data_IF_041374945681
#
_entry.id   IF_041374945681
#
_cell.length_a   1.000
_cell.length_b   1.000
_cell.length_c   1.000
_cell.angle_alpha   90.00
_cell.angle_beta   90.00
_cell.angle_gamma   90.00
#
_symmetry.space_group_name_H-M   'P 1'
#
loop_
_entity.id
_entity.type
_entity.pdbx_description
1 polymer ?
#
# COMPACT_ATOMS: atom_id res chain seq x y z
N UNK A 1 -14.03 -12.59 -4.85
CA UNK A 1 -12.89 -11.87 -3.78
C UNK A 1 -11.79 -13.17 -4.95
N UNK A 2 -10.36 -12.65 -4.99
CA UNK A 2 -9.58 -12.98 -5.85
C UNK A 2 -8.33 -13.97 -4.60
N UNK A 3 -7.62 -15.45 -4.45
CA UNK A 3 -7.05 -15.55 -3.97
C UNK A 3 -5.28 -15.47 -4.75
N UNK A 4 -4.92 -13.97 -5.00
CA UNK A 4 -4.22 -13.75 -5.36
C UNK A 4 -2.81 -13.80 -4.45
N UNK A 5 -1.69 -14.29 -4.70
CA UNK A 5 -0.44 -13.98 -3.63
C UNK A 5 0.65 -13.23 -3.97
N UNK A 6 0.30 -12.50 -4.99
CA UNK A 6 1.05 -11.29 -5.56
C UNK A 6 0.33 -9.87 -5.97
N UNK A 7 0.72 -8.71 -5.84
CA UNK A 7 -0.03 -7.87 -6.02
C UNK A 7 -0.53 -7.72 -7.58
N UNK A 8 -1.16 -7.10 -8.37
CA UNK A 8 -1.15 -6.77 -9.56
C UNK A 8 -0.18 -6.12 -10.34
N UNK A 9 0.10 -6.01 -11.59
CA UNK A 9 1.40 -5.16 -12.03
C UNK A 9 0.59 -4.19 -12.48
N UNK A 10 1.15 -2.74 -11.76
CA UNK A 10 0.70 -1.48 -12.06
C UNK A 10 0.98 -0.90 -13.62
N UNK A 11 1.44 -1.95 -14.61
CA UNK A 11 2.21 -1.51 -15.50
C UNK A 11 1.46 -2.12 -16.69
N UNK A 12 1.14 -1.65 -18.23
CA UNK A 12 0.66 -2.62 -19.53
C UNK A 12 1.87 -3.57 -19.02
N UNK A 13 1.06 -5.05 -19.30
CA UNK A 13 1.67 -5.91 -19.58
C UNK A 13 1.77 -6.22 -21.22
N UNK A 14 1.33 -5.30 -21.73
CA UNK A 14 1.14 -5.45 -23.73
C UNK A 14 1.37 -4.29 -24.42
N UNK A 15 2.08 -3.94 -24.93
CA UNK A 15 2.35 -2.86 -25.86
C UNK A 15 1.07 -3.02 -26.99
N UNK A 16 0.41 -2.39 -27.36
CA UNK A 16 -0.64 -2.36 -28.71
C UNK A 16 0.43 -2.03 -29.68
N UNK A 17 0.49 -2.99 -30.49
CA UNK A 17 1.76 -2.97 -32.11
C UNK A 17 0.95 -1.78 -32.56
N UNK A 18 1.65 -0.45 -32.75
CA UNK A 18 1.14 0.28 -33.62
C UNK A 18 1.04 0.11 -34.95
N UNK A 19 -0.12 0.69 -35.83
CA UNK A 19 -0.01 0.10 -37.36
C UNK A 19 1.43 0.82 -37.58
N UNK A 20 1.96 -0.57 -38.86
CA UNK A 20 3.38 0.31 -39.42
C UNK A 20 2.72 0.68 -40.50
N UNK A 21 3.43 1.26 -41.34
CA UNK A 21 3.23 2.12 -42.52
C UNK A 21 3.12 1.43 -43.64
N UNK A 22 2.05 1.38 -44.58
CA UNK A 22 2.08 0.20 -45.88
C UNK A 22 2.78 0.37 -46.91
N UNK A 23 3.58 0.96 -46.90
CA UNK A 23 4.88 1.32 -47.68
C UNK A 23 5.80 0.38 -47.43
N UNK A 24 6.17 0.22 -45.55
CA UNK A 24 7.70 0.01 -45.31
C UNK A 24 6.92 -0.85 -43.50
N UNK A 25 7.08 -2.13 -43.91
CA UNK A 25 6.14 -3.13 -43.30
C UNK A 25 7.58 -3.36 -41.74
N UNK A 26 7.30 -2.52 -40.15
CA UNK A 26 7.97 -2.89 -39.43
C UNK A 26 8.39 -1.40 -39.22
N UNK A 27 7.80 -0.44 -39.87
CA UNK A 27 8.57 1.05 -39.15
C UNK A 27 7.13 1.66 -39.02
N UNK A 28 6.98 2.54 -37.59
CA UNK A 28 6.12 2.55 -37.13
C UNK A 28 5.14 4.11 -37.70
N UNK A 29 4.25 4.15 -37.93
CA UNK A 29 3.78 5.04 -38.72
C UNK A 29 3.43 6.45 -37.62
N UNK A 30 4.01 7.14 -37.64
CA UNK A 30 3.50 8.34 -36.21
C UNK A 30 2.59 9.25 -37.03
N UNK A 31 2.30 9.48 -38.46
CA UNK A 31 1.43 10.46 -38.64
C UNK A 31 -0.26 10.05 -38.51
N UNK A 32 -0.45 8.64 -38.69
CA UNK A 32 -1.23 7.70 -38.12
C UNK A 32 -1.21 7.16 -36.95
N UNK A 33 -0.18 7.09 -36.37
CA UNK A 33 -0.54 6.74 -34.90
C UNK A 33 -1.36 8.32 -33.92
N UNK A 34 -0.27 9.31 -34.40
CA UNK A 34 -0.85 10.38 -33.71
C UNK A 34 -2.31 11.10 -34.36
N UNK A 35 -2.87 10.89 -35.55
CA UNK A 35 -4.22 11.09 -35.45
C UNK A 35 -4.99 10.86 -34.24
N UNK A 36 -4.76 10.19 -33.42
CA UNK A 36 -5.56 10.25 -31.62
C UNK A 36 -5.33 11.34 -31.10
N UNK A 37 -4.00 12.52 -31.17
CA UNK A 37 -3.86 13.54 -30.58
C UNK A 37 -4.58 14.21 -30.09
N UNK A 38 -5.87 14.83 -31.07
CA UNK A 38 -7.01 15.54 -30.96
C UNK A 38 -8.13 15.03 -30.31
N UNK A 39 -7.78 14.02 -29.63
CA UNK A 39 -9.08 13.84 -28.60
C UNK A 39 -8.10 13.77 -26.95
N UNK A 40 -8.73 14.57 -26.22
CA UNK A 40 -8.21 15.12 -24.88
C UNK A 40 -8.00 13.35 -24.09
N UNK A 41 -6.69 13.56 -23.35
CA UNK A 41 -5.40 12.31 -23.04
C UNK A 41 -6.42 11.48 -22.19
N UNK A 42 -7.58 11.47 -21.98
CA UNK A 42 -7.83 10.88 -21.00
C UNK A 42 -8.94 9.33 -21.66
N UNK A 43 -8.90 9.39 -23.34
CA UNK A 43 -9.37 8.40 -23.63
C UNK A 43 -8.03 7.16 -24.85
N UNK A 44 -7.47 7.32 -24.94
CA UNK A 44 -6.62 6.62 -25.56
C UNK A 44 -5.65 5.22 -24.92
N UNK A 45 -6.48 3.91 -24.86
CA UNK A 45 -5.73 2.75 -23.80
C UNK A 45 -4.22 2.39 -24.33
N UNK A 46 -3.74 2.95 -25.41
CA UNK A 46 -2.36 3.07 -26.22
C UNK A 46 -1.38 3.65 -25.97
N UNK A 47 -1.79 4.70 -25.12
CA UNK A 47 -0.44 5.69 -25.02
C UNK A 47 -0.63 5.16 -22.98
N UNK A 48 0.43 4.54 -22.80
CA UNK A 48 0.19 4.32 -21.41
C UNK A 48 0.35 5.40 -21.11
N UNK A 49 0.29 6.00 -19.63
CA UNK A 49 0.13 6.68 -19.09
C UNK A 49 1.57 6.25 -18.11
N UNK A 50 2.43 7.24 -18.80
CA UNK A 50 3.99 7.49 -18.37
C UNK A 50 4.13 6.98 -16.86
N UNK A 51 4.22 6.08 -16.52
CA UNK A 51 4.54 5.08 -14.96
C UNK A 51 5.85 5.86 -15.04
N UNK A 52 6.01 7.06 -15.03
CA UNK A 52 7.39 7.17 -13.98
C UNK A 52 7.71 7.26 -12.75
N UNK A 53 6.76 6.13 -11.95
CA UNK A 53 7.17 4.95 -11.15
C UNK A 53 7.98 3.76 -11.45
N UNK A 54 8.65 3.23 -10.70
CA UNK A 54 9.35 2.26 -10.81
C UNK A 54 8.47 0.88 -10.74
N UNK A 55 8.74 -0.18 -11.79
CA UNK A 55 7.21 -0.92 -11.99
C UNK A 55 7.34 -2.13 -10.70
N UNK A 56 8.44 -1.99 -9.86
CA UNK A 56 7.99 -2.91 -8.84
C UNK A 56 7.64 -1.80 -7.45
N UNK A 57 7.44 -0.23 -7.54
CA UNK A 57 7.35 0.58 -6.71
C UNK A 57 5.31 0.00 -6.18
N UNK A 58 5.09 -0.02 -6.88
CA UNK A 58 3.27 -0.46 -6.78
C UNK A 58 3.28 -1.72 -5.91
N UNK A 59 4.14 -2.56 -6.55
CA UNK A 59 3.91 -4.06 -5.69
C UNK A 59 4.40 -4.01 -4.55
N UNK A 60 5.99 -3.19 -4.08
CA UNK A 60 6.22 -3.09 -3.05
C UNK A 60 5.33 -2.63 -1.93
N UNK A 61 4.30 -1.58 -2.02
CA UNK A 61 3.26 -0.90 -1.87
C UNK A 61 2.52 -1.74 -1.13
N UNK A 62 2.08 -2.36 -2.29
CA UNK A 62 0.54 -3.36 -2.03
C UNK A 62 0.85 -4.69 -1.48
N UNK A 63 2.07 -4.66 -1.59
CA UNK A 63 2.18 -6.55 -0.54
C UNK A 63 1.93 -6.86 0.22
N UNK A 64 2.00 -6.03 1.46
CA UNK A 64 1.79 -6.30 2.79
C UNK A 64 -0.26 -6.46 2.34
N UNK A 65 -0.93 -5.66 2.04
CA UNK A 65 -1.95 -5.87 1.83
C UNK A 65 -2.69 -6.36 1.09
N UNK A 66 -2.11 -6.99 0.08
CA UNK A 66 -2.32 -8.42 -0.65
C UNK A 66 -2.43 -9.50 0.09
N UNK A 67 -0.90 -9.84 1.21
CA UNK A 67 -1.06 -10.79 1.73
C UNK A 67 -1.94 -10.89 3.27
N UNK A 68 -2.40 -9.70 3.92
CA UNK A 68 -3.60 -9.40 4.48
C UNK A 68 -4.88 -10.26 4.26
N UNK A 69 -4.96 -9.35 3.04
CA UNK A 69 -6.10 -9.86 2.16
C UNK A 69 -6.27 -11.67 1.38
N UNK A 70 -5.18 -11.58 1.28
CA UNK A 70 -5.40 -13.44 1.06
C UNK A 70 -5.35 -14.26 2.19
N UNK A 71 -4.88 -13.88 3.56
CA UNK A 71 -5.11 -14.55 4.51
C UNK A 71 -6.55 -13.92 5.00
N UNK A 72 -7.46 -12.91 4.72
CA UNK A 72 -7.94 -12.70 5.91
C UNK A 72 -9.60 -13.82 4.27
N UNK A 73 -9.36 -13.83 3.36
CA UNK A 73 -9.99 -14.49 1.99
C UNK A 73 -9.64 -15.96 2.52
N UNK A 74 -8.72 -16.46 2.97
CA UNK A 74 -9.20 -18.07 3.36
C UNK A 74 -9.89 -18.13 4.21
N UNK A 75 -9.47 -17.75 5.56
CA UNK A 75 -10.17 -18.10 6.77
C UNK A 75 -12.25 -17.66 6.40
N UNK A 76 -12.04 -16.74 5.40
CA UNK A 76 -13.72 -16.49 5.33
C UNK A 76 -14.04 -17.80 4.45
N UNK A 77 -13.29 -18.78 3.45
CA UNK A 77 -13.56 -20.22 2.88
C UNK A 77 -13.65 -21.09 3.93
N UNK A 78 -12.45 -20.94 5.03
CA UNK A 78 -12.63 -22.35 5.76
C UNK A 78 -13.81 -22.14 6.76
N UNK A 79 -13.99 -20.89 7.37
CA UNK A 79 -14.30 -21.22 8.69
C UNK A 79 -15.50 -20.15 8.34
N UNK A 80 -16.19 -19.54 7.27
CA UNK A 80 -17.07 -18.38 6.98
C UNK A 80 -16.65 -17.17 7.46
N UNK A 81 -17.53 -16.43 7.18
CA UNK A 81 -17.87 -15.04 7.23
C UNK A 81 -17.31 -14.23 8.51
N UNK A 82 -17.87 -15.16 9.66
CA UNK A 82 -17.36 -14.47 11.21
C UNK A 82 -15.85 -14.33 11.50
N UNK A 83 -15.01 -15.25 11.06
CA UNK A 83 -13.98 -15.18 11.16
C UNK A 83 -13.43 -14.02 10.85
N UNK A 84 -13.15 -13.59 9.78
CA UNK A 84 -12.90 -11.96 9.29
C UNK A 84 -12.90 -10.96 9.59
N UNK A 85 -14.20 -11.00 10.71
CA UNK A 85 -14.44 -9.98 10.96
C UNK A 85 -14.51 -10.01 12.57
N UNK A 86 -14.55 -10.97 12.81
CA UNK A 86 -14.07 -11.07 14.88
C UNK A 86 -12.07 -10.50 14.68
N UNK A 87 -11.11 -11.27 13.62
CA UNK A 87 -10.01 -11.08 13.49
C UNK A 87 -9.69 -9.47 13.37
N UNK A 88 -10.49 -8.49 12.55
CA UNK A 88 -10.74 -7.52 12.19
C UNK A 88 -11.12 -6.59 13.66
N UNK A 89 -12.28 -6.97 14.06
CA UNK A 89 -12.32 -6.01 15.73
C UNK A 89 -11.15 -6.57 16.60
N UNK A 90 -11.02 -7.64 16.70
CA UNK A 90 -9.17 -7.81 17.76
C UNK A 90 -8.17 -6.79 17.26
N UNK A 91 -8.22 -6.69 16.08
CA UNK A 91 -6.72 -5.91 16.05
C UNK A 91 -7.23 -4.52 15.99
N UNK A 92 -8.58 -4.05 15.83
CA UNK A 92 -8.92 -2.45 16.32
C UNK A 92 -9.42 -2.47 17.29
N UNK A 93 -9.57 -3.37 18.55
CA UNK A 93 -9.82 -3.20 19.84
C UNK A 93 -7.89 -3.02 20.49
N UNK A 94 -6.94 -3.65 19.83
CA UNK A 94 -5.92 -3.54 19.94
C UNK A 94 -5.33 -1.79 19.77
N UNK A 95 -5.21 -1.66 18.54
CA UNK A 95 -5.00 0.01 18.11
C UNK A 95 -5.81 0.85 19.07
N UNK A 96 -7.32 0.55 19.07
CA UNK A 96 -7.69 1.70 20.30
C UNK A 96 -7.48 1.58 22.01
N UNK A 97 -7.25 0.26 22.28
CA UNK A 97 -6.58 0.20 23.54
C UNK A 97 -5.01 0.82 23.95
N UNK A 98 -4.73 0.42 23.26
CA UNK A 98 -3.05 1.00 22.67
C UNK A 98 -2.20 2.54 23.07
N UNK A 99 -2.18 2.83 24.25
CA UNK A 99 -1.21 4.33 24.07
C UNK A 99 -0.22 3.70 24.90
N UNK A 100 1.30 4.74 24.24
CA UNK A 100 2.29 4.63 24.25
C UNK A 100 2.98 6.11 24.24
N UNK A 101 3.75 6.68 25.51
CA UNK A 101 4.10 7.76 25.28
C UNK A 101 5.23 8.26 24.23
N UNK A 102 5.47 9.09 23.10
CA UNK A 102 6.32 8.79 22.42
C UNK A 102 7.75 9.44 22.74
N UNK A 103 7.44 9.96 24.67
CA UNK A 103 9.09 9.90 24.98
C UNK A 103 9.68 8.26 25.01
N UNK A 104 9.20 7.44 24.92
CA UNK A 104 9.72 5.99 24.79
C UNK A 104 9.99 5.54 23.29
N UNK A 105 10.38 6.54 22.50
CA UNK A 105 10.89 6.30 21.18
C UNK A 105 10.07 5.87 19.86
N UNK A 106 9.04 4.72 20.51
CA UNK A 106 8.43 4.24 19.57
C UNK A 106 7.46 4.76 18.65
N UNK A 107 7.48 4.56 17.27
CA UNK A 107 6.51 5.39 16.52
C UNK A 107 6.21 3.94 15.52
N UNK A 108 5.40 2.92 16.08
CA UNK A 108 5.37 1.99 15.53
C UNK A 108 3.82 1.21 16.07
N UNK A 109 3.62 -0.06 15.23
CA UNK A 109 2.51 -0.77 15.71
C UNK A 109 2.45 -1.09 16.54
N UNK A 110 1.37 -1.55 17.75
CA UNK A 110 1.27 -1.80 18.99
C UNK A 110 2.02 -3.71 19.11
N UNK A 111 2.66 -4.10 20.22
CA UNK A 111 3.07 -5.65 20.27
C UNK A 111 1.76 -6.56 20.36
N UNK A 112 0.79 -6.38 20.75
CA UNK A 112 -0.46 -6.72 20.85
C UNK A 112 -1.18 -6.94 19.25
N UNK A 113 -0.63 -5.90 18.27
CA UNK A 113 -1.30 -5.59 17.49
C UNK A 113 -0.18 -6.28 16.41
N UNK A 114 1.08 -6.57 16.55
CA UNK A 114 1.94 -7.06 15.42
C UNK A 114 1.82 -8.69 15.72
N UNK A 115 1.38 -9.07 17.25
CA UNK A 115 1.14 -10.32 17.48
C UNK A 115 -0.16 -11.10 16.65
N UNK A 116 -1.43 -10.04 16.49
CA UNK A 116 -2.09 -10.44 15.73
C UNK A 116 -2.39 -10.89 14.13
N UNK A 117 -1.15 -9.86 13.74
CA UNK A 117 -1.44 -9.64 12.37
C UNK A 117 -0.29 -10.93 11.83
N UNK A 118 0.70 -11.19 13.19
CA UNK A 118 1.39 -12.44 13.24
C UNK A 118 3.20 -11.71 12.21
N UNK A 119 3.57 -10.39 12.67
CA UNK A 119 4.08 -9.92 12.45
C UNK A 119 5.69 -9.80 13.43
N UNK A 120 5.28 -10.08 14.98
CA UNK A 120 6.06 -9.93 15.87
C UNK A 120 7.22 -10.24 15.66
N UNK A 121 7.84 -11.32 14.47
CA UNK A 121 9.25 -12.33 14.49
C UNK A 121 9.72 -11.42 13.06
N UNK A 122 9.57 -10.37 13.10
CA UNK A 122 10.09 -9.19 11.84
C UNK A 122 10.22 -7.89 12.21
N UNK A 123 11.17 -7.67 11.46
CA UNK A 123 12.26 -6.51 11.32
C UNK A 123 12.24 -5.70 10.31
N UNK A 124 11.73 -4.56 9.80
CA UNK A 124 11.61 -3.58 8.62
C UNK A 124 12.89 -2.52 8.97
N UNK A 125 12.82 -1.73 8.17
CA UNK A 125 13.39 -0.85 8.27
C UNK A 125 13.18 0.72 8.80
N UNK A 126 11.45 0.44 8.87
CA UNK A 126 10.55 1.44 9.70
C UNK A 126 11.05 1.14 11.56
N UNK A 127 10.97 0.20 11.66
CA UNK A 127 11.35 -0.32 13.12
C UNK A 127 12.65 0.15 13.65
N UNK A 128 13.97 0.09 12.55
CA UNK A 128 14.89 0.63 13.14
C UNK A 128 15.21 1.81 12.86
N UNK A 129 14.63 2.99 12.12
CA UNK A 129 14.88 4.20 11.46
C UNK A 129 13.59 5.10 11.78
N UNK A 130 13.12 5.47 12.82
CA UNK A 130 11.94 6.23 12.86
C UNK A 130 11.49 7.73 12.80
N UNK A 131 13.26 8.17 11.62
CA UNK A 131 13.36 9.78 11.21
C UNK A 131 12.42 10.69 12.45
N UNK A 132 13.10 9.99 14.15
CA UNK A 132 12.87 11.32 14.89
C UNK A 132 14.23 11.36 15.82
N UNK A 133 15.98 11.05 14.77
CA UNK A 133 16.82 11.26 15.17
C UNK A 133 16.67 12.99 14.95
N UNK A 134 16.64 13.64 14.74
CA UNK A 134 16.48 15.05 14.58
C UNK A 134 15.48 15.84 15.24
N UNK A 135 14.00 15.39 15.85
CA UNK A 135 12.89 15.50 16.65
C UNK A 135 13.10 15.64 17.80
N UNK A 136 13.26 16.86 19.31
CA UNK A 136 12.94 16.22 20.47
C UNK A 136 11.91 16.14 20.59
N UNK A 137 11.65 14.87 21.34
CA UNK A 137 10.78 14.04 21.45
C UNK A 137 9.70 15.22 22.78
N UNK A 138 8.78 15.36 23.03
CA UNK A 138 7.85 16.02 23.48
C UNK A 138 7.88 15.68 24.86
N UNK A 139 7.91 16.12 25.65
CA UNK A 139 8.02 15.64 27.25
C UNK A 139 6.48 15.18 27.74
N UNK A 140 6.66 14.09 28.45
CA UNK A 140 5.73 13.02 29.12
C UNK A 140 4.54 13.37 29.56
N UNK A 141 4.72 14.56 30.32
CA UNK A 141 3.91 15.25 31.05
C UNK A 141 2.69 16.20 30.29
N UNK A 142 3.57 16.86 29.01
CA UNK A 142 2.97 17.25 28.19
C UNK A 142 2.13 16.43 26.86
N UNK A 143 2.23 15.32 26.61
CA UNK A 143 1.92 14.26 26.20
C UNK A 143 0.75 13.56 27.51
N UNK A 144 0.72 13.44 28.10
CA UNK A 144 -0.27 13.33 29.17
C UNK A 144 -1.58 14.36 29.30
N UNK A 145 -0.62 15.65 29.38
CA UNK A 145 -1.68 17.18 29.09
C UNK A 145 -3.10 16.77 28.03
N UNK A 146 -2.23 16.60 27.30
CA UNK A 146 -2.70 16.71 25.79
C UNK A 146 -3.95 15.55 25.72
N UNK A 147 -3.47 14.53 25.74
CA UNK A 147 -4.26 13.02 26.43
C UNK A 147 -5.44 13.24 26.83
N UNK A 148 -5.31 13.58 28.29
CA UNK A 148 -6.42 13.88 29.35
C UNK A 148 -6.99 15.54 29.23
N UNK A 149 -6.69 15.82 28.06
CA UNK A 149 -7.32 17.34 27.88
C UNK A 149 -7.46 18.05 28.69
N UNK A 150 -6.26 18.22 29.98
CA UNK A 150 -6.31 19.28 30.45
C UNK A 150 -5.04 20.54 30.15
N UNK A 151 -4.86 20.58 28.95
CA UNK A 151 -3.97 22.02 28.52
C UNK A 151 -5.15 23.04 28.91
N UNK A 152 -5.39 24.01 29.83
CA UNK A 152 -6.21 25.23 30.17
C UNK A 152 -5.01 25.94 29.66
#
# INVERSE_FOLDING_TARGET
MSLRIVPHAGHAQQTALAPSAPSAPGVHDTLRSNQSLNTPHNASPAFSAVASSHPLESRLSSWRSTQDALKMNMLRREFGVAEPIRRAMEVKICQEGEWRPRVLGFKGEGVHEEVLSGRDASVDWEDVFNGNETQNAPDFHSEMENRLKMNW
#
